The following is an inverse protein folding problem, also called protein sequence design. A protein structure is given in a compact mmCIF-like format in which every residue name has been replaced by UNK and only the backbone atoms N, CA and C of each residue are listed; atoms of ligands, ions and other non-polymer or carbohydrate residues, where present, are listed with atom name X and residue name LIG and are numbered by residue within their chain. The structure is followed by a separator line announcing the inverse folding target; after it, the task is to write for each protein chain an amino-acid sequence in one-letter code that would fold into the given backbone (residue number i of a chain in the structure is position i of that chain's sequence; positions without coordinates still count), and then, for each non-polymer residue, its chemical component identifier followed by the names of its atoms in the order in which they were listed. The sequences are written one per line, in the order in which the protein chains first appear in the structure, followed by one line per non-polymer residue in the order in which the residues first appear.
data_IF_535602305075
#
_entry.id   IF_535602305075
#
_cell.length_a   1.000
_cell.length_b   1.000
_cell.length_c   1.000
_cell.angle_alpha   90.00
_cell.angle_beta   90.00
_cell.angle_gamma   90.00
#
_symmetry.space_group_name_H-M   'P 1'
#
loop_
_entity.id
_entity.type
_entity.pdbx_description
1 polymer ?
#
# COMPACT_ATOMS: atom_id res chain seq x y z
N UNK A 1 12.37 -5.51 2.19
CA UNK A 1 11.10 -5.31 3.43
C UNK A 1 9.93 -6.14 3.44
N UNK A 2 9.44 -6.21 4.15
CA UNK A 2 8.35 -7.32 4.73
C UNK A 2 7.16 -6.40 4.76
N UNK A 3 6.28 -7.08 3.70
CA UNK A 3 4.56 -6.95 2.89
C UNK A 3 4.21 -7.82 3.01
N UNK A 4 2.63 -7.65 2.66
CA UNK A 4 1.78 -8.55 3.19
C UNK A 4 1.25 -8.41 1.44
N UNK A 5 1.80 -10.14 0.50
CA UNK A 5 1.75 -10.04 -0.65
C UNK A 5 0.88 -11.36 -1.24
N UNK A 6 0.05 -12.02 -2.01
CA UNK A 6 -0.77 -12.21 -2.56
C UNK A 6 -0.34 -12.59 -4.05
N UNK A 7 -0.27 -14.06 -4.11
CA UNK A 7 0.01 -14.57 -5.70
C UNK A 7 -1.06 -15.87 -6.15
N UNK A 8 -1.89 -15.50 -5.53
CA UNK A 8 -3.18 -16.05 -6.10
C UNK A 8 -4.80 -15.42 -5.50
N UNK A 9 -5.77 -15.31 -6.36
CA UNK A 9 -6.98 -14.97 -5.52
C UNK A 9 -7.50 -15.58 -5.21
N UNK A 10 -8.21 -15.15 -3.56
CA UNK A 10 -8.89 -16.30 -2.78
C UNK A 10 -8.99 -15.34 -1.50
N UNK A 11 -9.90 -16.10 -0.50
CA UNK A 11 -9.94 -15.51 1.11
C UNK A 11 -8.63 -15.10 1.82
N UNK A 12 -8.91 -14.88 3.21
CA UNK A 12 -8.02 -14.56 3.84
C UNK A 12 -6.79 -14.96 3.40
N UNK A 13 -6.78 -16.46 3.32
CA UNK A 13 -5.59 -17.51 3.57
C UNK A 13 -4.89 -17.45 2.47
N UNK A 14 -5.15 -16.46 1.41
CA UNK A 14 -3.81 -16.15 0.33
C UNK A 14 -2.94 -14.91 0.86
N UNK A 15 -3.63 -14.34 2.13
CA UNK A 15 -2.70 -13.07 2.41
C UNK A 15 -1.20 -14.12 2.96
N UNK A 16 -0.26 -13.48 2.91
CA UNK A 16 1.11 -13.79 2.80
C UNK A 16 2.13 -12.98 3.10
N UNK A 17 2.85 -13.15 4.33
CA UNK A 17 3.78 -12.57 4.53
C UNK A 17 5.22 -12.46 3.41
N UNK A 18 5.72 -11.82 3.30
CA UNK A 18 6.55 -12.13 1.41
C UNK A 18 8.05 -10.71 2.21
N UNK A 19 9.39 -11.04 1.36
CA UNK A 19 10.12 -10.23 1.32
C UNK A 19 10.59 -9.13 0.22
N UNK A 20 10.03 -8.64 0.21
CA UNK A 20 10.43 -7.63 -1.22
C UNK A 20 11.43 -6.46 -1.23
N UNK A 21 11.63 -6.16 -2.17
CA UNK A 21 12.33 -4.97 -2.57
C UNK A 21 11.68 -4.42 -2.55
N UNK A 22 12.80 -3.15 -1.39
CA UNK A 22 12.16 -1.53 -1.49
C UNK A 22 11.74 -1.26 -2.73
N UNK A 23 10.33 -0.27 -2.71
CA UNK A 23 10.37 0.32 -4.14
C UNK A 23 10.78 1.47 -4.26
N UNK A 24 11.12 2.11 -5.50
CA UNK A 24 11.77 3.17 -6.06
C UNK A 24 10.30 4.51 -6.35
N UNK A 25 10.28 5.41 -6.03
CA UNK A 25 9.31 6.16 -6.22
C UNK A 25 9.93 7.10 -7.81
N UNK A 26 8.74 7.53 -8.44
CA UNK A 26 8.98 7.86 -9.17
C UNK A 26 8.82 9.63 -9.41
N UNK A 27 9.01 10.70 -10.65
CA UNK A 27 8.19 11.89 -10.32
C UNK A 27 7.37 12.21 -9.93
N UNK A 28 6.69 12.95 -9.31
CA UNK A 28 5.55 13.14 -8.38
C UNK A 28 5.23 11.88 -7.76
N UNK A 29 5.65 11.21 -7.20
CA UNK A 29 5.46 10.07 -6.51
C UNK A 29 6.50 10.23 -5.29
N UNK A 30 6.02 9.74 -3.82
CA UNK A 30 6.86 10.27 -2.70
C UNK A 30 6.85 8.70 -2.34
N UNK A 31 8.32 8.33 -1.47
CA UNK A 31 8.69 6.41 -0.82
C UNK A 31 7.74 7.25 0.84
N UNK A 32 7.01 6.19 1.52
CA UNK A 32 6.46 6.39 2.80
C UNK A 32 7.31 5.38 3.41
N UNK A 33 7.48 5.57 4.50
CA UNK A 33 7.95 4.89 5.53
C UNK A 33 6.70 4.92 6.48
N UNK A 34 6.13 3.22 6.21
CA UNK A 34 4.97 3.61 6.82
C UNK A 34 4.60 2.79 8.05
N UNK A 35 3.75 4.03 8.98
CA UNK A 35 3.38 3.70 10.19
C UNK A 35 2.16 3.15 10.66
N UNK A 36 1.28 3.14 9.23
CA UNK A 36 0.09 2.25 9.78
C UNK A 36 -0.59 2.08 8.52
N UNK A 37 -1.22 1.46 8.04
CA UNK A 37 -2.42 0.92 7.07
C UNK A 37 -3.95 0.66 7.62
N UNK A 38 -5.00 1.42 6.43
CA UNK A 38 -6.02 1.28 6.66
C UNK A 38 -6.61 0.07 6.48
N UNK A 39 -7.27 -0.69 6.61
CA UNK A 39 -8.07 -2.24 6.28
C UNK A 39 -9.71 -1.57 5.87
N UNK A 40 -9.85 -1.35 4.56
CA UNK A 40 -10.86 -1.24 3.93
C UNK A 40 -11.53 -2.68 3.37
N UNK A 41 -12.53 -2.31 3.42
CA UNK A 41 -13.53 -3.56 2.36
C UNK A 41 -12.91 -3.98 1.34
N UNK A 42 -12.91 -2.18 0.35
CA UNK A 42 -11.90 -2.80 -0.77
C UNK A 42 -10.88 -3.74 -1.04
N UNK A 43 -9.87 -3.82 -0.35
CA UNK A 43 -8.80 -4.81 0.04
C UNK A 43 -9.32 -6.11 0.15
N UNK A 44 -10.27 -6.60 0.25
CA UNK A 44 -10.76 -7.97 0.11
C UNK A 44 -11.46 -8.09 -1.07
N UNK A 45 -11.92 -6.93 -2.06
CA UNK A 45 -12.21 -7.40 -3.48
C UNK A 45 -11.26 -7.45 -4.51
N UNK A 46 -9.96 -6.72 -3.80
CA UNK A 46 -8.38 -7.33 -4.48
C UNK A 46 -7.98 -8.52 -4.31
N UNK A 47 -8.40 -8.94 -3.30
CA UNK A 47 -7.78 -10.13 -2.52
C UNK A 47 -8.74 -11.22 -3.33
N UNK A 48 -9.91 -11.44 -3.99
CA UNK A 48 -10.38 -12.39 -4.15
C UNK A 48 -11.00 -11.90 -5.64
N UNK A 49 -10.31 -10.63 -6.21
CA UNK A 49 -10.39 -10.44 -7.53
C UNK A 49 -12.08 -10.16 -7.97
N UNK A 50 -12.77 -9.32 -7.22
CA UNK A 50 -13.99 -8.69 -7.58
C UNK A 50 -14.00 -7.10 -7.37
N UNK A 51 -12.58 -6.37 -7.33
CA UNK A 51 -12.59 -5.06 -7.59
C UNK A 51 -13.00 -4.88 -9.17
N UNK A 52 -13.42 -3.29 -9.17
CA UNK A 52 -13.95 -2.64 -9.99
C UNK A 52 -12.88 -2.92 -11.34
N UNK A 53 -11.66 -2.90 -10.82
CA UNK A 53 -10.38 -2.68 -11.93
C UNK A 53 -9.67 -4.01 -12.11
N UNK A 54 -9.40 -4.49 -13.12
CA UNK A 54 -8.41 -5.69 -13.01
C UNK A 54 -6.95 -5.83 -12.07
N UNK A 55 -7.26 -6.66 -11.21
CA UNK A 55 -5.84 -6.68 -10.76
C UNK A 55 -4.70 -7.94 -10.93
N UNK A 56 -3.70 -7.37 -11.20
CA UNK A 56 -2.77 -8.16 -11.60
C UNK A 56 -2.19 -8.60 -10.53
N UNK A 57 -1.60 -9.68 -10.24
CA UNK A 57 -1.02 -10.78 -9.98
C UNK A 57 0.83 -10.63 -10.28
N UNK A 58 1.40 -10.92 -9.18
CA UNK A 58 1.30 -10.62 -7.63
C UNK A 58 0.98 -9.23 -6.88
N UNK A 59 0.64 -9.39 -5.93
CA UNK A 59 -0.01 -7.62 -5.70
C UNK A 59 0.19 -7.63 -3.68
N UNK A 60 0.79 -6.54 -3.34
CA UNK A 60 0.30 -6.22 -1.86
C UNK A 60 -0.52 -5.17 -2.22
N UNK A 61 -1.78 -5.94 -1.32
CA UNK A 61 -3.15 -4.60 -1.11
C UNK A 61 -2.58 -3.58 -0.18
N UNK A 62 -3.56 -2.92 0.15
CA UNK A 62 -3.85 -2.06 1.32
C UNK A 62 -4.04 -0.31 0.55
N UNK A 63 -4.79 0.11 0.30
CA UNK A 63 -5.21 1.41 -0.53
C UNK A 63 -4.78 2.89 0.44
N UNK A 64 -4.60 2.83 1.78
CA UNK A 64 -4.07 3.57 2.28
C UNK A 64 -3.09 3.78 3.56
N UNK A 65 -2.58 4.88 3.99
CA UNK A 65 -1.44 4.36 4.74
C UNK A 65 -1.34 6.10 5.54
N UNK A 66 -0.78 5.57 7.01
CA UNK A 66 0.37 6.78 7.07
C UNK A 66 1.28 6.45 7.52
N UNK A 67 2.25 7.52 7.43
CA UNK A 67 3.75 7.58 7.31
C UNK A 67 4.73 8.70 7.28
N UNK A 68 5.84 8.50 6.96
CA UNK A 68 6.87 9.55 7.02
C UNK A 68 7.35 9.35 6.06
N UNK A 69 7.95 10.78 5.03
CA UNK A 69 8.31 10.95 4.59
C UNK A 69 10.32 10.91 4.47
N UNK A 70 10.75 10.67 3.56
CA UNK A 70 12.55 10.96 3.76
C UNK A 70 12.86 12.60 4.40
N UNK A 71 12.13 12.98 4.32
CA UNK A 71 12.45 14.61 5.31
C UNK A 71 11.71 14.66 6.56
N UNK A 72 10.96 13.99 7.03
CA UNK A 72 10.32 13.52 8.29
C UNK A 72 9.31 13.90 8.34
N UNK A 73 8.76 14.55 7.24
CA UNK A 73 6.80 15.39 7.23
C UNK A 73 6.35 14.21 7.71
N UNK A 74 4.97 14.10 8.18
CA UNK A 74 4.27 12.78 8.63
C UNK A 74 2.70 13.25 7.49
N UNK A 75 2.44 12.02 6.71
CA UNK A 75 1.41 12.15 6.00
C UNK A 75 0.32 10.88 5.91
N UNK A 76 -0.61 11.17 5.50
CA UNK A 76 -1.86 10.31 5.57
C UNK A 76 -1.77 10.01 3.65
N UNK A 77 -1.76 9.20 2.94
CA UNK A 77 -1.95 9.20 2.11
C UNK A 77 -3.09 7.92 1.35
N UNK A 78 -3.51 7.85 0.06
CA UNK A 78 -4.14 7.24 -0.70
C UNK A 78 -3.46 6.76 -2.04
N UNK A 79 -3.13 5.45 -1.74
CA UNK A 79 -1.69 4.58 -2.44
C UNK A 79 -2.38 3.55 -3.52
N UNK A 80 -3.84 3.35 -3.53
CA UNK A 80 -4.40 2.55 -3.99
C UNK A 80 -4.22 1.07 -3.86
N UNK A 81 -2.80 0.71 -4.19
CA UNK A 81 -2.59 -0.63 -3.68
C UNK A 81 -1.31 -0.40 -3.17
N UNK A 82 -0.46 -1.62 -2.41
CA UNK A 82 0.72 -0.99 -1.80
C UNK A 82 1.04 -0.91 -0.28
N UNK A 83 -0.12 -0.91 0.38
CA UNK A 83 0.08 -0.14 1.60
C UNK A 83 0.34 -0.99 3.02
N UNK A 84 0.20 -2.52 2.67
CA UNK A 84 0.19 -3.43 3.51
C UNK A 84 1.93 -3.94 3.38
N UNK A 85 2.95 -2.72 3.54
CA UNK A 85 4.43 -2.89 3.45
C UNK A 85 4.34 -1.77 4.24
N UNK A 86 5.92 -2.25 4.63
CA UNK A 86 6.83 -0.87 5.34
C UNK A 86 7.09 0.10 5.12
N UNK A 87 6.86 0.45 3.31
CA UNK A 87 7.04 1.46 2.50
C UNK A 87 6.30 1.44 1.59
N UNK A 88 5.86 2.40 1.22
CA UNK A 88 5.18 2.62 0.16
C UNK A 88 5.00 4.09 -0.97
N UNK A 89 4.37 3.82 -2.13
CA UNK A 89 4.71 4.63 -2.83
C UNK A 89 3.53 5.47 -3.40
N UNK A 90 3.56 6.55 -2.82
CA UNK A 90 2.39 7.80 -2.73
C UNK A 90 2.30 8.38 -3.89
N UNK A 91 1.23 8.89 -4.45
CA UNK A 91 1.09 10.36 -5.06
C UNK A 91 1.16 11.21 -4.14
N UNK A 92 1.43 12.43 -5.15
CA UNK A 92 2.10 14.03 -4.12
C UNK A 92 0.34 14.62 -3.74
N UNK A 93 -0.09 14.57 -4.87
CA UNK A 93 -1.78 14.90 -5.41
C UNK A 93 -2.64 14.12 -3.85
N UNK A 94 -2.28 12.85 -3.62
CA UNK A 94 -3.13 12.47 -2.97
C UNK A 94 -2.57 12.26 -1.48
N UNK A 95 -1.27 13.00 -1.12
CA UNK A 95 -0.82 13.08 0.16
C UNK A 95 -1.37 14.18 1.21
N UNK A 96 -1.51 13.95 2.23
CA UNK A 96 -1.90 14.88 3.08
C UNK A 96 -1.13 15.00 4.26
N UNK A 97 -0.85 16.27 4.70
CA UNK A 97 0.06 16.50 6.37
C UNK A 97 -1.13 16.33 7.35
N UNK A 98 -0.23 15.67 8.25
CA UNK A 98 -0.56 14.97 9.62
C UNK A 98 -0.37 16.12 10.52
N UNK A 99 -0.82 16.08 11.23
CA UNK A 99 -0.69 17.24 12.34
C UNK A 99 0.29 16.49 13.26
N UNK A 100 1.03 16.98 14.24
CA UNK A 100 1.61 16.40 15.58
C UNK A 100 0.72 15.99 16.88
#
# INVERSE_FOLDING_TARGET
MRAIQITEFGGPEVLKIADLPEPTPSDGFDLVKVSGAGVNYADTHQTENSYLSATKLPIVPGSEVVGTLPDGRRIAALVGVGGYAEWAIAPGFLSFPVPD
#
